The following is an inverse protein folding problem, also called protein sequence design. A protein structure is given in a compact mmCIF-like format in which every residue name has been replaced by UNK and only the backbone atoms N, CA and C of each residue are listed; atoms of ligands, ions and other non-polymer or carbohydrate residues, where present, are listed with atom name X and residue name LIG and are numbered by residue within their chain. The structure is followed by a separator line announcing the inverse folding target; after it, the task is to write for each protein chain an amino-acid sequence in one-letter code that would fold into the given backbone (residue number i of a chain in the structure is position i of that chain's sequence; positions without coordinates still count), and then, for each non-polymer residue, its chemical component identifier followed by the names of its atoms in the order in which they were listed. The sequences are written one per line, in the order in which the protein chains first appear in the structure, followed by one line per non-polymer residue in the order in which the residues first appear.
data_IF_299083289103
#
_entry.id   IF_299083289103
#
_cell.length_a   1.000
_cell.length_b   1.000
_cell.length_c   1.000
_cell.angle_alpha   90.00
_cell.angle_beta   90.00
_cell.angle_gamma   90.00
#
_symmetry.space_group_name_H-M   'P 1'
#
loop_
_entity.id
_entity.type
_entity.pdbx_description
1 polymer ?
#
# COMPACT_ATOMS: atom_id res chain seq x y z
N UNK A 1 18.47 44.15 1.66
CA UNK A 1 19.22 42.99 1.08
C UNK A 1 18.91 41.87 1.60
N UNK A 2 18.63 41.86 3.05
CA UNK A 2 17.99 40.21 3.39
C UNK A 2 16.76 39.72 2.68
N UNK A 3 15.51 40.38 1.99
CA UNK A 3 14.51 40.05 2.01
C UNK A 3 14.86 39.06 0.35
N UNK A 4 15.69 40.19 -0.39
CA UNK A 4 15.98 39.63 -1.80
C UNK A 4 16.96 38.12 -1.56
N UNK A 5 17.50 37.78 -0.70
CA UNK A 5 17.99 36.58 -0.82
C UNK A 5 17.54 35.83 -0.01
N UNK A 6 16.71 36.28 0.83
CA UNK A 6 15.40 35.14 0.92
C UNK A 6 14.17 34.37 0.45
N UNK A 7 13.86 35.25 -0.58
CA UNK A 7 13.21 35.60 -2.02
C UNK A 7 14.02 34.14 -2.24
N UNK A 8 15.46 34.61 -2.92
CA UNK A 8 16.14 33.61 -3.54
C UNK A 8 16.01 32.64 -3.27
N UNK A 9 16.21 32.01 -2.15
CA UNK A 9 16.38 31.25 -1.33
C UNK A 9 14.88 30.03 -1.18
N UNK A 10 13.86 30.99 -1.01
CA UNK A 10 12.33 30.39 -1.59
C UNK A 10 12.46 29.43 -2.79
N UNK A 11 12.65 30.49 -3.57
CA UNK A 11 12.24 30.40 -5.13
C UNK A 11 13.51 28.84 -5.40
N UNK A 12 14.46 28.93 -4.79
CA UNK A 12 15.88 27.91 -5.29
C UNK A 12 15.02 26.27 -4.02
N UNK A 13 14.58 26.72 -3.27
CA UNK A 13 14.29 25.74 -2.61
C UNK A 13 12.83 24.88 -2.95
N UNK A 14 11.85 25.82 -4.07
CA UNK A 14 10.64 25.04 -4.24
C UNK A 14 11.07 24.60 -5.96
N UNK A 15 12.12 24.96 -6.73
CA UNK A 15 12.93 23.81 -7.58
C UNK A 15 13.27 22.95 -7.00
N UNK A 16 13.97 22.70 -6.25
CA UNK A 16 14.91 21.85 -5.14
C UNK A 16 13.70 20.47 -5.42
N UNK A 17 12.69 21.12 -3.97
CA UNK A 17 11.55 20.29 -4.19
C UNK A 17 11.25 19.75 -4.66
N UNK A 18 10.61 20.64 -5.82
CA UNK A 18 9.89 19.94 -7.34
C UNK A 18 10.77 19.05 -7.77
N UNK A 19 12.01 18.85 -7.83
CA UNK A 19 12.80 17.99 -8.73
C UNK A 19 12.84 16.93 -7.80
N UNK A 20 12.84 17.06 -6.73
CA UNK A 20 13.28 15.63 -5.58
C UNK A 20 11.76 15.14 -5.31
N UNK A 21 10.75 16.00 -5.83
CA UNK A 21 9.22 15.05 -5.44
C UNK A 21 9.14 14.49 -6.75
N UNK A 22 9.40 14.95 -7.86
CA UNK A 22 9.27 14.22 -9.12
C UNK A 22 9.97 12.99 -9.02
N UNK A 23 11.38 12.93 -8.75
CA UNK A 23 12.24 11.97 -8.81
C UNK A 23 11.70 10.66 -7.74
N UNK A 24 10.77 10.94 -6.33
CA UNK A 24 10.23 10.13 -5.60
C UNK A 24 9.06 9.52 -6.33
N UNK A 25 8.49 10.67 -6.69
CA UNK A 25 7.05 10.30 -7.65
C UNK A 25 7.60 8.55 -9.13
N UNK A 26 8.39 8.91 -9.61
CA UNK A 26 9.11 7.98 -10.39
C UNK A 26 9.62 6.43 -9.86
N UNK A 27 10.21 6.69 -8.63
CA UNK A 27 10.74 5.52 -7.88
C UNK A 27 9.84 4.99 -7.07
N UNK A 28 8.60 5.48 -6.59
CA UNK A 28 7.42 5.46 -5.82
C UNK A 28 6.78 4.12 -7.09
N UNK A 29 6.42 4.59 -8.30
CA UNK A 29 5.61 3.92 -9.56
C UNK A 29 6.30 2.65 -9.66
N UNK A 30 7.76 2.88 -9.81
CA UNK A 30 8.42 2.00 -9.98
C UNK A 30 7.80 0.27 -9.05
N UNK A 31 8.72 0.92 -7.69
CA UNK A 31 7.95 0.45 -6.41
C UNK A 31 6.36 -0.36 -6.38
N UNK A 32 5.63 0.64 -6.81
CA UNK A 32 4.32 -0.16 -6.61
C UNK A 32 3.91 -0.99 -7.81
N UNK A 33 4.62 -0.56 -8.90
CA UNK A 33 4.15 -1.29 -10.07
C UNK A 33 4.49 -2.51 -9.66
N UNK A 34 6.19 -3.06 -9.17
CA UNK A 34 6.99 -4.07 -9.33
C UNK A 34 5.92 -5.05 -7.85
N UNK A 35 5.48 -4.25 -6.67
CA UNK A 35 4.72 -4.93 -5.82
C UNK A 35 3.17 -5.41 -5.94
N UNK A 36 2.82 -4.65 -7.37
CA UNK A 36 1.69 -5.35 -7.64
C UNK A 36 1.59 -6.38 -8.45
N UNK A 37 3.07 -6.50 -8.88
CA UNK A 37 2.70 -7.81 -10.18
C UNK A 37 2.98 -9.01 -9.03
N UNK A 38 3.92 -8.46 -8.43
CA UNK A 38 4.28 -9.83 -7.04
C UNK A 38 2.79 -10.20 -6.38
N UNK A 39 2.00 -9.28 -6.11
CA UNK A 39 0.86 -9.84 -5.60
C UNK A 39 0.16 -10.36 -6.57
N UNK A 40 0.06 -10.06 -7.58
CA UNK A 40 -0.47 -10.67 -8.84
C UNK A 40 -0.73 -12.18 -8.98
N UNK A 41 0.71 -12.20 -8.93
CA UNK A 41 1.43 -13.87 -8.91
C UNK A 41 1.06 -14.38 -7.91
N UNK A 42 1.04 -14.37 -6.31
CA UNK A 42 0.68 -14.69 -5.39
C UNK A 42 -0.59 -14.87 -5.67
N UNK A 43 -1.78 -14.17 -6.10
CA UNK A 43 -3.01 -14.58 -6.21
C UNK A 43 -3.57 -15.74 -7.45
N UNK A 44 -2.66 -15.42 -8.45
CA UNK A 44 -2.87 -16.47 -9.51
C UNK A 44 -2.32 -17.73 -9.39
N UNK A 45 -1.30 -18.17 -8.37
CA UNK A 45 -0.96 -19.23 -7.54
C UNK A 45 -1.53 -19.99 -6.73
N UNK A 46 -2.44 -18.84 -6.21
CA UNK A 46 -3.13 -19.98 -5.04
C UNK A 46 -2.78 -19.45 -3.70
N UNK A 47 -1.46 -18.63 -3.73
CA UNK A 47 -1.13 -18.56 -2.36
C UNK A 47 -2.06 -18.16 -1.35
N UNK A 48 -1.86 -16.83 -1.89
CA UNK A 48 -2.84 -15.24 -1.18
C UNK A 48 -4.13 -16.21 -0.77
N UNK A 49 -4.98 -17.19 -1.38
CA UNK A 49 -6.49 -17.61 -0.99
C UNK A 49 -6.03 -18.99 0.47
N UNK A 50 -4.62 -19.83 -0.18
CA UNK A 50 -4.08 -20.79 1.38
C UNK A 50 -3.93 -20.27 2.18
N UNK A 51 -3.21 -18.70 2.11
CA UNK A 51 -2.80 -17.87 3.75
C UNK A 51 -4.49 -17.36 4.09
N UNK A 52 -5.06 -17.14 3.03
CA UNK A 52 -6.41 -16.49 4.25
C UNK A 52 -7.08 -17.48 4.43
N UNK A 53 -7.36 -18.57 3.87
CA UNK A 53 -8.06 -19.98 4.84
C UNK A 53 -7.50 -19.85 6.01
N UNK A 54 -5.84 -20.42 5.80
CA UNK A 54 -5.16 -20.51 7.45
C UNK A 54 -5.08 -19.44 8.13
N UNK A 55 -5.73 -18.30 7.99
CA UNK A 55 -6.03 -16.92 8.79
C UNK A 55 -7.36 -16.99 9.11
N UNK A 56 -7.89 -17.61 8.35
CA UNK A 56 -9.37 -16.78 8.57
C UNK A 56 -9.98 -16.95 9.84
N UNK A 57 -9.62 -18.00 10.89
CA UNK A 57 -10.26 -18.27 12.18
C UNK A 57 -9.93 -17.11 13.28
N UNK A 58 -8.31 -16.44 12.88
CA UNK A 58 -7.67 -15.65 13.56
C UNK A 58 -8.43 -13.90 13.23
N UNK A 59 -8.57 -13.84 11.48
CA UNK A 59 -9.55 -12.56 10.93
C UNK A 59 -10.83 -12.70 11.30
N UNK A 60 -11.50 -13.41 11.32
CA UNK A 60 -13.08 -13.71 12.16
C UNK A 60 -13.38 -13.17 13.15
N UNK A 61 -12.29 -13.39 14.00
CA UNK A 61 -12.14 -12.64 15.54
C UNK A 61 -12.21 -11.28 15.34
N UNK A 62 -10.99 -10.85 14.85
CA UNK A 62 -10.86 -9.12 14.65
C UNK A 62 -11.10 -8.29 13.69
N UNK A 63 -11.89 -9.66 12.61
CA UNK A 63 -13.01 -8.77 11.80
C UNK A 63 -13.93 -9.33 11.45
N UNK A 64 -15.35 -9.64 12.43
CA UNK A 64 -16.45 -10.33 11.85
C UNK A 64 -17.37 -9.59 11.13
N UNK A 65 -17.07 -8.44 10.02
CA UNK A 65 -17.92 -7.95 9.23
C UNK A 65 -17.49 -8.45 7.60
N UNK A 66 -16.14 -9.17 8.03
CA UNK A 66 -15.41 -9.76 7.24
C UNK A 66 -15.89 -10.91 6.58
N UNK A 67 -16.41 -11.55 5.52
CA UNK A 67 -16.99 -13.23 4.92
C UNK A 67 -15.14 -13.99 4.89
N UNK A 68 -15.61 -15.16 5.40
CA UNK A 68 -14.47 -16.07 5.64
C UNK A 68 -14.07 -16.90 3.74
N UNK A 69 -12.83 -16.06 3.68
CA UNK A 69 -12.22 -16.48 2.59
C UNK A 69 -12.18 -15.32 1.45
N UNK A 70 -12.77 -14.07 1.74
CA UNK A 70 -12.74 -12.90 1.18
C UNK A 70 -11.67 -12.63 1.40
N UNK A 71 -10.94 -12.49 -0.30
CA UNK A 71 -9.50 -11.97 -0.20
C UNK A 71 -9.20 -11.00 0.28
N UNK A 72 -9.56 -9.79 0.72
CA UNK A 72 -9.56 -8.90 1.62
C UNK A 72 -8.54 -9.48 2.98
N UNK A 73 -8.77 -10.59 3.67
CA UNK A 73 -8.47 -11.16 4.46
C UNK A 73 -6.91 -11.57 4.37
N UNK A 74 -6.35 -12.19 2.93
CA UNK A 74 -4.97 -11.95 2.28
C UNK A 74 -4.35 -11.24 1.85
N UNK A 75 -4.75 -10.02 1.20
CA UNK A 75 -4.16 -8.64 1.35
C UNK A 75 -4.08 -7.29 2.60
N UNK A 76 -4.85 -7.61 3.41
CA UNK A 76 -4.62 -7.17 5.02
C UNK A 76 -3.31 -8.04 5.73
N UNK A 77 -3.61 -9.45 5.76
CA UNK A 77 -2.19 -10.12 5.89
C UNK A 77 -1.44 -9.72 5.55
N UNK A 78 -0.96 -9.74 4.32
CA UNK A 78 0.03 -8.99 3.50
C UNK A 78 0.58 -8.15 3.43
N UNK A 79 -0.43 -6.45 3.77
CA UNK A 79 0.15 -5.29 4.54
C UNK A 79 0.78 -5.33 5.64
N UNK A 80 -0.45 -5.97 7.15
CA UNK A 80 0.64 -6.59 8.25
C UNK A 80 2.12 -7.23 8.28
N UNK A 81 1.94 -8.34 7.11
CA UNK A 81 3.29 -8.73 7.24
C UNK A 81 4.57 -7.98 6.93
N UNK A 82 4.47 -7.10 5.77
CA UNK A 82 5.21 -6.23 5.59
C UNK A 82 5.56 -4.78 6.25
N UNK A 83 4.61 -4.34 7.10
CA UNK A 83 4.76 -3.59 8.26
C UNK A 83 5.65 -3.96 8.92
N UNK A 84 5.44 -5.30 9.19
CA UNK A 84 5.97 -5.74 11.08
C UNK A 84 7.49 -6.12 10.09
N UNK A 85 7.60 -6.75 8.82
CA UNK A 85 9.14 -6.38 8.37
C UNK A 85 9.69 -5.25 8.07
N UNK A 86 9.60 -4.11 7.95
CA UNK A 86 9.82 -2.91 7.73
C UNK A 86 9.78 -2.87 6.26
N UNK A 87 9.01 -3.59 5.34
CA UNK A 87 8.85 -3.16 4.28
C UNK A 87 8.11 -2.56 3.79
N UNK A 88 7.61 -1.10 4.06
CA UNK A 88 6.86 0.26 4.25
C UNK A 88 6.35 0.13 2.66
N UNK A 89 7.52 0.06 1.82
CA UNK A 89 7.49 0.33 0.22
C UNK A 89 6.31 -1.25 -0.43
N UNK A 90 6.69 -1.56 0.20
CA UNK A 90 5.59 -3.00 0.37
C UNK A 90 4.47 -2.85 0.37
N UNK A 91 4.45 -2.75 2.14
CA UNK A 91 2.89 -2.39 2.56
C UNK A 91 1.78 -1.52 1.70
N UNK A 92 1.99 -0.45 1.46
CA UNK A 92 1.62 0.57 0.65
C UNK A 92 0.67 -0.09 -0.62
N UNK A 93 1.38 -0.84 -1.35
CA UNK A 93 0.35 -1.13 -2.58
C UNK A 93 -0.61 -2.54 -1.67
N UNK A 94 0.11 -3.15 -0.83
CA UNK A 94 -0.92 -4.33 -0.37
C UNK A 94 -1.79 -3.61 0.55
N UNK A 95 -1.68 -2.71 1.32
CA UNK A 95 -2.76 -1.75 1.38
C UNK A 95 -3.82 -1.20 1.07
N UNK A 96 -3.27 -0.85 0.00
CA UNK A 96 -4.48 0.33 -1.45
C UNK A 96 -5.18 -0.79 -1.99
N UNK A 97 -4.45 -2.41 -1.91
CA UNK A 97 -5.78 -3.39 -2.78
C UNK A 97 -6.38 -3.65 -1.70
N UNK A 98 -5.87 -3.86 -0.02
CA UNK A 98 -6.38 -4.52 0.52
C UNK A 98 -8.21 -3.43 0.94
N UNK A 99 -7.83 -2.25 0.99
CA UNK A 99 -9.31 -0.94 0.62
C UNK A 99 -9.90 -1.24 -0.50
N UNK A 100 -9.39 -1.30 -1.06
CA UNK A 100 -9.99 -1.56 -2.84
C UNK A 100 -11.13 -3.11 -2.47
N UNK A 101 -10.73 -4.18 -1.82
CA UNK A 101 -11.51 -4.95 -1.82
C UNK A 101 -12.14 -4.74 -0.70
N UNK A 102 -12.11 -4.17 0.50
CA UNK A 102 -12.68 -4.28 1.57
C UNK A 102 -13.85 -2.83 0.72
N UNK A 103 -14.25 -2.23 0.21
CA UNK A 103 -14.89 -1.51 -0.04
C UNK A 103 -16.14 -2.43 -1.22
N UNK A 104 -15.87 -3.41 -1.71
CA UNK A 104 -16.37 -4.27 -2.22
C UNK A 104 -18.19 -5.00 -1.05
N UNK A 105 -17.23 -4.53 -0.18
CA UNK A 105 -18.45 -5.46 1.30
C UNK A 105 -19.18 -4.10 1.74
N UNK A 106 -18.70 -2.95 1.27
CA UNK A 106 -19.15 -1.44 2.09
C UNK A 106 -20.73 -1.60 1.40
N UNK A 107 -21.73 -1.41 2.37
CA UNK A 107 -23.24 -1.23 1.89
C UNK A 107 -23.34 0.05 1.40
N UNK A 108 -22.39 1.22 1.76
CA UNK A 108 -23.21 2.58 1.54
C UNK A 108 -22.64 2.93 0.50
N UNK A 109 -21.79 1.87 -0.74
CA UNK A 109 -21.26 2.72 -1.75
C UNK A 109 -21.86 2.93 -2.92
#
# INVERSE_FOLDING_TARGET
MGDVEIFTELVNSTFSSSKTAFEISLGLTGILALWLGVMKIGENSGMINALSRWLSPVFCRLFPEIPKGHPAMGSIFMNLSANMLGLDNAATPMGLKAMKELQELNPKK
#
